data_IF_087693392455
#
_entry.id   IF_087693392455
#
_cell.length_a   1.000
_cell.length_b   1.000
_cell.length_c   1.000
_cell.angle_alpha   90.00
_cell.angle_beta   90.00
_cell.angle_gamma   90.00
#
_symmetry.space_group_name_H-M   'P 1'
#
loop_
_entity.id
_entity.type
_entity.pdbx_description
1 polymer ?
#
# COMPACT_ATOMS: atom_id res chain seq x y z
N UNK A 1 -17.67 5.62 5.43
CA UNK A 1 -17.88 4.68 6.72
C UNK A 1 -17.16 3.69 7.36
N UNK A 2 -17.62 2.43 6.93
CA UNK A 2 -16.89 1.09 7.00
C UNK A 2 -14.96 1.37 7.76
N UNK A 3 -14.54 1.24 6.56
CA UNK A 3 -13.66 2.47 6.60
C UNK A 3 -13.07 3.20 8.03
N UNK A 4 -13.59 4.09 8.33
CA UNK A 4 -13.76 5.01 9.26
C UNK A 4 -13.79 3.92 10.71
N UNK A 5 -14.66 3.10 10.87
CA UNK A 5 -14.90 2.07 11.94
C UNK A 5 -13.43 0.94 11.86
N UNK A 6 -13.33 0.57 10.92
CA UNK A 6 -12.17 -0.33 10.68
C UNK A 6 -10.73 0.13 11.06
N UNK A 7 -10.48 1.39 10.81
CA UNK A 7 -9.27 2.21 11.42
C UNK A 7 -8.98 2.52 13.19
N UNK A 8 -10.55 2.78 13.62
CA UNK A 8 -10.86 3.11 14.84
C UNK A 8 -10.73 1.93 15.39
N UNK A 9 -11.20 0.85 15.25
CA UNK A 9 -10.85 -0.49 15.97
C UNK A 9 -9.34 -0.86 15.91
N UNK A 10 -8.72 -0.39 14.82
CA UNK A 10 -6.83 -1.08 14.21
C UNK A 10 -6.36 -0.24 15.75
N UNK A 11 -6.59 1.02 15.84
CA UNK A 11 -5.83 1.79 16.71
C UNK A 11 -6.50 1.60 18.34
N UNK A 12 -7.82 0.94 18.47
CA UNK A 12 -7.59 0.44 19.91
C UNK A 12 -7.25 -0.57 19.85
N UNK A 13 -7.20 -1.51 19.31
CA UNK A 13 -5.97 -2.42 19.40
C UNK A 13 -4.93 -2.18 19.45
N UNK A 14 -4.09 -1.09 19.06
CA UNK A 14 -2.39 -1.28 19.70
C UNK A 14 -2.75 0.27 20.25
N UNK A 15 -3.37 0.43 21.34
CA UNK A 15 -3.69 0.91 22.59
C UNK A 15 -3.94 2.53 22.34
N UNK A 16 -4.18 2.66 21.46
CA UNK A 16 -4.01 4.70 21.24
C UNK A 16 -5.35 5.16 22.20
N UNK A 17 -5.43 6.11 22.57
CA UNK A 17 -6.42 6.68 23.35
C UNK A 17 -7.51 7.08 22.61
N UNK A 18 -8.94 7.17 23.18
CA UNK A 18 -9.94 7.58 22.66
C UNK A 18 -9.73 8.57 21.53
N UNK A 19 -9.58 9.65 22.42
CA UNK A 19 -9.68 11.04 21.75
C UNK A 19 -8.45 10.97 20.54
N UNK A 20 -7.52 10.47 20.53
CA UNK A 20 -6.80 10.45 19.39
C UNK A 20 -7.07 9.43 18.32
N UNK A 21 -8.28 8.30 18.46
CA UNK A 21 -8.51 7.26 17.65
C UNK A 21 -9.70 8.11 16.86
N UNK A 22 -10.60 9.29 17.54
CA UNK A 22 -11.64 9.62 17.12
C UNK A 22 -11.12 11.04 15.53
N UNK A 23 -10.07 11.79 16.41
CA UNK A 23 -9.34 12.19 15.02
C UNK A 23 -8.83 11.72 14.20
N UNK A 24 -7.86 10.79 14.31
CA UNK A 24 -7.57 9.63 13.25
C UNK A 24 -9.05 9.38 11.99
N UNK A 25 -9.67 9.10 12.55
CA UNK A 25 -10.97 8.44 12.10
C UNK A 25 -11.95 9.85 11.14
N UNK A 26 -11.32 10.89 11.91
CA UNK A 26 -11.98 12.31 11.24
C UNK A 26 -11.55 12.62 9.89
N UNK A 27 -10.02 12.77 10.58
CA UNK A 27 -9.29 12.69 8.79
C UNK A 27 -9.24 11.92 8.03
N UNK A 28 -10.12 10.70 8.00
CA UNK A 28 -10.22 9.68 7.07
C UNK A 28 -11.55 10.39 6.06
N UNK A 29 -12.54 10.44 7.58
CA UNK A 29 -13.93 10.79 7.18
C UNK A 29 -14.04 12.00 6.45
N UNK A 30 -13.56 13.42 6.63
CA UNK A 30 -13.47 14.19 6.25
C UNK A 30 -12.40 14.99 5.13
N UNK A 31 -11.67 13.42 5.02
CA UNK A 31 -10.57 14.27 3.71
C UNK A 31 -11.82 13.96 2.23
N UNK A 32 -11.82 15.35 1.56
CA UNK A 32 -12.86 16.07 0.34
C UNK A 32 -12.40 14.83 -0.41
N UNK A 33 -11.03 14.32 -0.95
CA UNK A 33 -10.61 13.73 -1.54
C UNK A 33 -11.54 11.92 -1.71
N UNK A 34 -11.02 11.68 -0.39
CA UNK A 34 -11.89 9.92 -0.27
C UNK A 34 -13.32 10.34 -0.18
N UNK A 35 -13.75 11.10 0.57
CA UNK A 35 -15.23 11.80 -0.14
C UNK A 35 -15.71 11.64 -1.24
N UNK A 36 -15.38 12.59 -2.17
CA UNK A 36 -15.82 13.23 -3.45
C UNK A 36 -15.55 11.37 -4.23
N UNK A 37 -14.13 11.29 -4.53
CA UNK A 37 -13.93 9.85 -4.84
C UNK A 37 -14.52 8.49 -4.92
N UNK A 38 -15.33 8.48 -3.33
CA UNK A 38 -16.38 7.45 -2.52
C UNK A 38 -17.62 7.90 -3.42
N UNK A 39 -18.18 9.14 -3.75
CA UNK A 39 -19.36 9.62 -4.21
C UNK A 39 -19.70 9.24 -5.40
N UNK A 40 -18.55 9.26 -5.86
CA UNK A 40 -18.43 9.05 -7.90
C UNK A 40 -18.42 7.64 -8.53
N UNK A 41 -19.06 6.49 -6.93
CA UNK A 41 -19.05 5.48 -7.24
C UNK A 41 -17.97 4.66 -7.60
N UNK A 42 -16.85 4.95 -6.76
CA UNK A 42 -15.68 4.35 -7.37
C UNK A 42 -15.37 2.97 -5.75
N UNK A 43 -15.13 1.66 -6.50
CA UNK A 43 -14.58 0.73 -5.34
C UNK A 43 -13.59 0.84 -4.87
N UNK A 44 -12.49 2.14 -4.79
CA UNK A 44 -11.79 2.26 -4.17
C UNK A 44 -11.67 1.50 -2.29
N UNK A 45 -12.78 2.20 -2.13
CA UNK A 45 -12.98 2.26 -0.15
C UNK A 45 -13.50 0.54 -0.16
N UNK A 46 -13.60 -0.05 -0.63
CA UNK A 46 -14.49 -1.37 -0.73
C UNK A 46 -12.66 -2.38 -0.42
N UNK A 47 -11.87 -1.97 -1.37
CA UNK A 47 -10.68 -2.54 -1.51
C UNK A 47 -9.51 -2.23 -0.17
N UNK A 48 -9.94 -1.11 0.43
CA UNK A 48 -9.37 0.05 1.66
C UNK A 48 -9.99 -0.86 3.02
N UNK A 49 -11.46 -1.37 2.73
CA UNK A 49 -11.83 -1.92 3.92
C UNK A 49 -11.14 -3.38 4.23
N UNK A 50 -11.22 -4.34 2.62
CA UNK A 50 -10.78 -5.39 2.67
C UNK A 50 -9.05 -5.60 3.47
N UNK A 51 -8.26 -4.71 2.97
CA UNK A 51 -6.98 -4.41 3.46
C UNK A 51 -6.82 -4.07 4.75
N UNK A 52 -7.52 -3.22 5.39
CA UNK A 52 -7.43 -3.04 6.73
C UNK A 52 -8.41 -4.44 7.67
N UNK A 53 -9.56 -5.18 7.04
CA UNK A 53 -9.71 -6.19 7.71
C UNK A 53 -8.77 -7.34 7.77
N UNK A 54 -7.76 -7.38 6.43
CA UNK A 54 -7.14 -8.55 6.70
C UNK A 54 -6.14 -7.87 7.94
N UNK A 55 -5.56 -6.34 7.94
CA UNK A 55 -4.79 -6.35 9.23
C UNK A 55 -5.48 -6.67 10.54
N UNK A 56 -6.65 -6.58 10.66
CA UNK A 56 -7.42 -7.09 11.91
C UNK A 56 -7.11 -8.13 12.25
N UNK A 57 -7.38 -9.33 10.77
CA UNK A 57 -7.27 -11.01 10.97
C UNK A 57 -6.11 -11.14 12.06
N UNK A 58 -5.06 -10.41 11.05
CA UNK A 58 -3.35 -10.71 11.65
C UNK A 58 -3.20 -10.52 12.63
N UNK A 59 -3.69 -9.16 13.12
CA UNK A 59 -3.37 -9.00 14.47
C UNK A 59 -4.22 -9.46 15.49
N UNK A 60 -5.41 -10.50 15.34
CA UNK A 60 -6.05 -11.52 16.13
C UNK A 60 -5.62 -12.24 16.05
N UNK A 61 -4.19 -13.03 15.28
CA UNK A 61 -3.88 -13.95 14.70
C UNK A 61 -4.12 -15.41 14.23
N UNK A 62 -5.81 -14.79 13.47
CA UNK A 62 -6.60 -15.49 12.47
C UNK A 62 -5.81 -15.05 10.80
N UNK A 63 -4.57 -16.26 10.56
CA UNK A 63 -3.60 -15.94 9.65
C UNK A 63 -5.04 -16.82 8.37
N UNK A 64 -5.67 -18.17 8.66
CA UNK A 64 -6.63 -18.40 7.50
C UNK A 64 -7.47 -17.34 7.14
N UNK A 65 -7.90 -17.06 7.69
CA UNK A 65 -9.16 -15.55 7.55
C UNK A 65 -8.28 -14.65 6.40
N UNK A 66 -7.19 -14.21 7.53
CA UNK A 66 -6.57 -13.23 6.38
C UNK A 66 -5.92 -13.52 5.28
N UNK A 67 -5.85 -14.92 5.14
CA UNK A 67 -5.35 -15.66 3.60
C UNK A 67 -6.05 -15.53 2.43
N UNK A 68 -7.50 -15.91 3.20
CA UNK A 68 -8.91 -15.94 2.08
C UNK A 68 -9.27 -14.48 1.53
N UNK A 69 -8.97 -13.46 2.80
CA UNK A 69 -9.19 -11.94 2.53
C UNK A 69 -8.45 -11.63 1.51
N UNK A 70 -7.34 -12.07 1.45
CA UNK A 70 -6.11 -11.89 1.32
C UNK A 70 -5.96 -11.74 -0.93
N UNK A 71 -6.56 -13.12 -0.47
CA UNK A 71 -6.76 -14.16 -1.74
C UNK A 71 -7.67 -13.32 -3.02
N UNK A 72 -8.92 -12.94 -2.09
CA UNK A 72 -9.96 -12.32 -2.95
C UNK A 72 -9.68 -11.24 -2.64
N UNK A 73 -9.19 -10.28 -2.41
CA UNK A 73 -8.98 -8.64 -2.59
C UNK A 73 -7.59 -8.48 -3.75
N UNK A 74 -6.85 -9.31 -3.81
CA UNK A 74 -5.70 -9.43 -5.19
C UNK A 74 -6.53 -10.08 -6.54
N UNK A 75 -7.64 -10.63 -6.37
CA UNK A 75 -8.33 -11.03 -7.23
C UNK A 75 -9.18 -9.64 -8.05
N UNK A 76 -9.61 -9.41 -6.89
CA UNK A 76 -10.46 -7.93 -6.92
C UNK A 76 -10.11 -6.94 -7.53
N UNK A 77 -8.30 -6.94 -7.36
CA UNK A 77 -7.89 -5.77 -7.70
C UNK A 77 -6.56 -6.07 -7.77
N UNK A 78 -5.42 -6.25 -8.86
CA UNK A 78 -4.02 -6.68 -8.90
C UNK A 78 -3.01 -6.35 -7.77
N UNK A 79 -3.04 -4.95 -7.40
CA UNK A 79 -2.56 -3.90 -7.14
C UNK A 79 -1.78 -4.50 -5.63
N UNK A 80 -2.92 -4.98 -4.23
CA UNK A 80 -2.82 -5.47 -2.77
C UNK A 80 -1.79 -6.40 -3.22
N UNK A 81 -1.34 -6.98 -4.33
CA UNK A 81 -0.25 -8.26 -4.09
C UNK A 81 0.82 -7.20 -3.91
N UNK A 82 1.10 -6.10 -3.73
CA UNK A 82 2.22 -5.24 -2.96
C UNK A 82 3.00 -5.99 -1.76
N UNK A 83 1.66 -6.17 -0.80
CA UNK A 83 1.65 -6.61 0.79
C UNK A 83 1.99 -7.86 0.78
N UNK A 84 2.64 -8.48 0.02
CA UNK A 84 2.82 -10.09 0.30
C UNK A 84 4.05 -10.26 0.81
N UNK A 85 4.67 -9.26 0.50
CA UNK A 85 6.01 -10.04 1.11
C UNK A 85 6.15 -9.11 2.63
N UNK A 86 5.89 -8.18 3.49
CA UNK A 86 5.81 -7.54 4.29
C UNK A 86 4.57 -8.86 5.44
N UNK A 87 3.69 -9.20 4.82
CA UNK A 87 2.69 -10.18 5.75
C UNK A 87 3.33 -11.43 5.75
N UNK A 88 4.04 -11.86 5.05
CA UNK A 88 5.09 -13.04 4.89
C UNK A 88 5.76 -12.89 5.71
N UNK A 89 6.64 -11.80 6.20
CA UNK A 89 7.86 -11.81 6.92
C UNK A 89 6.90 -11.45 8.51
N UNK A 90 6.01 -10.39 8.76
CA UNK A 90 5.28 -10.77 10.06
C UNK A 90 4.67 -12.01 10.49
N UNK A 91 4.38 -12.55 9.75
CA UNK A 91 4.47 -14.31 9.93
C UNK A 91 5.56 -15.45 10.69
N UNK A 92 6.54 -14.79 10.71
CA UNK A 92 7.24 -15.51 11.39
C UNK A 92 7.55 -16.27 12.90
N UNK A 93 8.06 -17.86 12.93
CA UNK A 93 7.79 -18.12 14.18
C UNK A 93 8.22 -17.00 15.38
N UNK A 94 9.27 -16.29 14.95
CA UNK A 94 9.74 -15.56 16.31
C UNK A 94 8.67 -14.31 16.67
N UNK A 95 7.63 -14.33 15.81
CA UNK A 95 6.61 -13.11 16.00
C UNK A 95 5.09 -13.65 16.19
N UNK A 96 4.98 -15.26 16.23
CA UNK A 96 4.04 -15.84 15.62
C UNK A 96 3.84 -16.85 17.17
N UNK A 97 5.12 -17.08 17.77
CA UNK A 97 5.06 -18.59 19.28
C UNK A 97 4.82 -17.67 20.43
N UNK A 98 3.68 -16.26 20.11
CA UNK A 98 3.43 -16.06 21.18
C UNK A 98 1.04 -16.38 20.73
N UNK A 99 0.94 -17.22 21.31
CA UNK A 99 -0.78 -16.80 21.65
C UNK A 99 -1.14 -15.99 22.61
N UNK A 100 -0.46 -14.75 22.77
CA UNK A 100 0.05 -13.75 23.10
C UNK A 100 0.41 -12.54 21.79
N UNK A 101 -0.80 -12.33 21.54
CA UNK A 101 -0.90 -10.84 19.92
C UNK A 101 0.91 -10.32 19.95
N UNK A 102 0.19 -9.91 18.40
CA UNK A 102 1.91 -10.09 17.51
C UNK A 102 2.04 -8.23 18.82
N UNK A 103 3.09 -8.08 18.88
CA UNK A 103 3.38 -6.94 19.54
C UNK A 103 3.80 -5.83 18.85
N UNK A 104 2.93 -5.49 17.86
CA UNK A 104 2.91 -4.26 17.59
C UNK A 104 2.93 -3.40 18.43
N UNK A 105 4.15 -2.49 18.61
CA UNK A 105 4.17 -1.84 19.12
C UNK A 105 3.34 -0.53 19.64
N UNK A 106 3.44 -1.41 21.46
CA UNK A 106 2.06 -0.87 22.55
C UNK A 106 2.11 0.46 22.74
N UNK A 107 1.24 1.30 22.44
CA UNK A 107 1.34 3.10 22.73
C UNK A 107 1.64 2.96 24.41
N UNK A 108 2.66 2.92 24.34
CA UNK A 108 3.36 3.19 26.01
C UNK A 108 4.68 4.24 25.74
N UNK A 109 4.55 5.22 26.71
CA UNK A 109 5.32 6.43 26.68
C UNK A 109 6.90 6.66 27.22
N UNK A 110 7.64 5.60 26.61
CA UNK A 110 8.85 5.16 26.86
C UNK A 110 9.09 5.61 25.64
N UNK A 111 8.47 5.99 23.98
CA UNK A 111 9.52 6.24 22.81
C UNK A 111 9.72 8.06 22.47
N UNK A 112 9.57 9.01 24.02
CA UNK A 112 10.38 9.78 24.00
C UNK A 112 11.47 10.42 25.00
N UNK A 113 12.10 9.36 24.73
CA UNK A 113 13.29 9.60 25.38
C UNK A 113 14.49 7.89 24.91
N UNK A 114 14.75 8.28 23.69
CA UNK A 114 15.93 7.59 23.11
C UNK A 114 16.27 7.67 21.65
N UNK A 115 16.62 9.08 21.25
CA UNK A 115 17.42 9.73 20.57
C UNK A 115 18.67 9.10 20.59
N UNK A 116 19.50 7.49 20.44
CA UNK A 116 20.71 7.02 19.78
C UNK A 116 20.58 6.54 18.59
N UNK A 117 20.75 7.15 17.62
CA UNK A 117 21.62 7.06 16.14
C UNK A 117 22.94 5.29 16.28
N UNK A 118 22.87 4.78 17.25
CA UNK A 118 23.49 2.73 17.15
C UNK A 118 21.99 2.21 16.32
N UNK A 119 21.38 2.17 16.09
CA UNK A 119 20.64 1.27 15.40
C UNK A 119 20.71 0.97 13.81
N UNK A 120 21.08 2.65 13.45
CA UNK A 120 21.44 2.25 11.94
C UNK A 120 22.58 1.93 11.19
N UNK A 121 23.36 1.84 12.15
CA UNK A 121 24.89 1.27 11.71
C UNK A 121 25.18 -0.10 11.89
N UNK A 122 24.43 -0.47 12.86
CA UNK A 122 24.71 -2.24 13.10
C UNK A 122 23.75 -2.75 12.07
N UNK A 123 22.79 -2.38 11.73
CA UNK A 123 22.15 -3.00 10.48
C UNK A 123 22.84 -3.24 8.82
N UNK A 124 23.56 -2.06 8.73
CA UNK A 124 23.84 -1.97 7.76
C UNK A 124 24.81 -3.04 6.97
N UNK A 125 25.80 -3.30 7.86
CA UNK A 125 26.87 -4.35 7.64
C UNK A 125 26.61 -6.00 7.97
N UNK A 126 24.86 -6.03 8.60
CA UNK A 126 24.80 -7.41 8.46
C UNK A 126 23.69 -7.48 7.05
N UNK A 127 23.20 -6.49 6.36
CA UNK A 127 22.29 -6.65 5.25
C UNK A 127 22.81 -7.52 3.89
N UNK A 128 24.30 -6.75 3.69
CA UNK A 128 25.05 -7.69 2.97
C UNK A 128 25.72 -8.68 2.87
N UNK A 129 25.69 -9.78 3.94
CA UNK A 129 25.98 -10.90 4.10
C UNK A 129 25.08 -12.21 4.45
N UNK A 130 23.97 -11.96 3.48
CA UNK A 130 22.46 -12.72 3.89
C UNK A 130 22.86 -14.21 3.21
N UNK A 131 22.96 -15.18 3.89
CA UNK A 131 22.84 -16.15 3.25
C UNK A 131 21.75 -16.52 2.59
N UNK A 132 21.36 -16.45 0.90
CA UNK A 132 20.26 -16.57 0.30
C UNK A 132 19.55 -17.86 1.29
N UNK A 133 20.59 -19.00 0.82
CA UNK A 133 20.26 -20.33 1.55
C UNK A 133 19.25 -19.95 3.25
N UNK A 134 19.73 -19.24 4.20
CA UNK A 134 18.89 -19.17 5.11
C UNK A 134 18.06 -18.28 5.56
N UNK A 135 17.93 -17.21 4.63
CA UNK A 135 16.24 -16.95 4.06
C UNK A 135 15.48 -17.45 3.32
N UNK A 136 15.87 -18.34 1.81
CA UNK A 136 14.67 -19.86 2.04
C UNK A 136 14.39 -20.30 3.11
N UNK A 137 15.14 -21.09 4.01
CA UNK A 137 14.77 -21.71 4.87
C UNK A 137 14.01 -20.98 5.72
N UNK A 138 13.77 -20.18 6.42
CA UNK A 138 13.03 -18.86 6.91
C UNK A 138 12.06 -18.93 6.40
N UNK A 139 11.80 -18.65 4.84
CA UNK A 139 10.78 -18.52 4.26
C UNK A 139 9.73 -20.01 4.12
N UNK A 140 10.29 -20.85 4.59
CA UNK A 140 9.78 -22.42 4.59
C UNK A 140 9.09 -22.83 6.27
N UNK A 141 8.08 -21.60 6.38
CA UNK A 141 7.38 -21.51 7.55
C UNK A 141 6.14 -22.25 7.52
N UNK A 142 5.55 -23.21 8.22
CA UNK A 142 4.04 -23.97 8.18
C UNK A 142 2.72 -22.66 7.98
N UNK A 143 3.25 -21.63 8.65
CA UNK A 143 2.18 -20.29 8.55
C UNK A 143 2.46 -19.38 7.45
N UNK A 144 3.17 -19.81 6.71
CA UNK A 144 3.70 -18.68 5.12
C UNK A 144 3.34 -19.75 3.98
N UNK A 145 3.53 -20.62 4.30
CA UNK A 145 3.11 -21.92 3.28
C UNK A 145 1.51 -21.53 3.27
N UNK A 146 1.06 -21.69 4.45
CA UNK A 146 -0.34 -21.99 4.74
C UNK A 146 -1.37 -21.02 4.12
N UNK A 147 -0.53 -19.50 4.59
CA UNK A 147 -0.93 -18.24 3.85
C UNK A 147 -1.29 -18.55 2.66
N UNK A 148 0.61 -18.23 2.01
CA UNK A 148 -0.07 -18.88 0.40
C UNK A 148 -0.45 -19.88 -0.39
N UNK A 149 -0.89 -20.78 -0.10
CA UNK A 149 -1.07 -21.50 -0.37
C UNK A 149 -3.01 -21.27 -0.27
N UNK A 150 -3.57 -21.06 0.63
CA UNK A 150 -4.73 -20.36 0.88
C UNK A 150 -4.95 -19.51 -0.08
N UNK A 151 -4.30 -18.19 0.29
CA UNK A 151 -4.53 -16.70 -0.68
C UNK A 151 -4.31 -17.40 -2.24
N UNK A 152 -3.30 -17.83 -2.39
CA UNK A 152 -2.91 -18.23 -3.96
C UNK A 152 -4.51 -19.17 -4.32
N UNK A 153 -5.01 -19.92 -3.63
CA UNK A 153 -5.70 -21.01 -3.99
C UNK A 153 -7.13 -20.36 -4.74
N UNK A 154 -7.13 -19.45 -3.35
CA UNK A 154 -8.49 -18.24 -3.74
C UNK A 154 -8.34 -17.70 -4.82
N UNK A 155 -7.22 -16.84 -4.91
CA UNK A 155 -6.85 -16.12 -5.81
C UNK A 155 -6.94 -16.99 -7.97
N UNK A 156 -6.36 -18.47 -7.77
CA UNK A 156 -6.81 -18.82 -8.74
C UNK A 156 -7.93 -19.43 -9.25
N UNK A 157 -8.62 -20.14 -7.64
CA UNK A 157 -9.96 -20.69 -8.38
C UNK A 157 -10.87 -19.42 -8.61
N UNK A 158 -10.71 -18.03 -8.61
CA UNK A 158 -12.07 -17.38 -8.55
C UNK A 158 -11.55 -16.58 -10.02
N UNK A 159 -9.55 -16.37 -10.54
CA UNK A 159 -9.48 -16.22 -11.61
C UNK A 159 -10.10 -17.48 -12.59
N UNK A 160 -10.09 -18.74 -12.39
CA UNK A 160 -10.74 -19.81 -13.08
C UNK A 160 -12.01 -19.71 -13.21
N UNK A 161 -12.31 -18.99 -12.24
CA UNK A 161 -13.93 -19.51 -12.69
C UNK A 161 -14.46 -17.88 -13.57
N UNK A 162 -13.77 -17.18 -13.50
CA UNK A 162 -13.98 -15.45 -14.35
C UNK A 162 -13.58 -15.60 -15.42
N UNK A 163 -12.26 -16.77 -15.96
CA UNK A 163 -11.71 -17.08 -17.12
C UNK A 163 -12.94 -18.23 -18.20
N UNK A 164 -13.44 -19.19 -17.01
CA UNK A 164 -14.38 -19.33 -17.58
C UNK A 164 -16.05 -19.07 -18.26
N UNK A 165 -15.81 -18.25 -17.49
CA UNK A 165 -17.42 -17.16 -17.70
C UNK A 165 -17.33 -16.31 -19.03
N UNK A 166 -15.62 -15.13 -19.09
CA UNK A 166 -15.42 -14.68 -19.84
C UNK A 166 -14.37 -14.58 -20.37
N UNK A 167 -13.30 -15.75 -20.67
CA UNK A 167 -12.15 -16.23 -21.41
C UNK A 167 -11.48 -15.41 -21.78
N UNK A 168 -10.59 -14.89 -22.98
CA UNK A 168 -9.17 -14.29 -22.69
C UNK A 168 -9.36 -12.86 -22.59
N UNK A 169 -11.21 -11.94 -23.02
CA UNK A 169 -10.84 -11.12 -22.71
C UNK A 169 -10.84 -10.69 -21.35
N UNK A 170 -11.32 -11.37 -20.50
CA UNK A 170 -11.46 -11.27 -18.80
C UNK A 170 -9.76 -11.21 -18.22
N UNK A 171 -8.53 -12.25 -18.91
CA UNK A 171 -7.23 -12.18 -18.57
C UNK A 171 -6.71 -10.86 -19.02
N UNK A 172 -6.89 -10.41 -20.25
CA UNK A 172 -6.25 -9.36 -21.14
C UNK A 172 -7.08 -8.03 -20.16
N UNK A 173 -8.38 -7.45 -20.11
CA UNK A 173 -8.17 -6.57 -19.18
C UNK A 173 -7.94 -6.42 -17.52
N UNK A 174 -8.50 -7.43 -16.86
CA UNK A 174 -8.54 -7.83 -15.29
C UNK A 174 -7.08 -7.73 -15.04
N UNK A 175 -6.10 -8.01 -15.90
CA UNK A 175 -4.79 -9.19 -15.47
C UNK A 175 -3.51 -8.14 -16.19
N UNK A 176 -3.35 -8.65 -17.49
CA UNK A 176 -2.24 -8.17 -18.30
C UNK A 176 -2.83 -6.53 -18.91
N UNK A 177 -3.59 -6.24 -18.78
CA UNK A 177 -3.98 -4.06 -18.98
C UNK A 177 -3.03 -3.77 -18.29
N UNK A 178 -2.31 -3.94 -16.86
CA UNK A 178 -2.25 -2.59 -16.19
C UNK A 178 -0.73 -3.11 -15.98
N UNK A 179 0.19 -4.53 -16.99
CA UNK A 179 1.33 -4.28 -17.53
C UNK A 179 1.73 -3.59 -18.74
N UNK A 180 0.88 -3.33 -19.79
CA UNK A 180 0.83 -2.28 -20.62
C UNK A 180 0.21 -1.22 -20.67
N UNK A 181 -0.42 -0.95 -19.94
CA UNK A 181 -1.22 0.25 -19.94
C UNK A 181 -0.33 1.56 -19.61
N UNK A 182 -0.93 2.32 -20.42
CA UNK A 182 -0.03 3.74 -20.64
C UNK A 182 -1.02 5.35 -20.56
N UNK A 183 -0.84 6.35 -19.69
CA UNK A 183 -1.89 7.28 -19.69
C UNK A 183 -1.41 8.10 -19.91
N UNK A 184 -1.21 8.45 -21.57
CA UNK A 184 -0.59 10.53 -21.60
C UNK A 184 -1.44 11.40 -20.96
N UNK A 185 -3.03 11.27 -20.65
CA UNK A 185 -3.71 12.30 -20.88
C UNK A 185 -4.06 12.86 -19.13
N UNK A 186 -4.44 11.98 -18.24
CA UNK A 186 -4.46 12.37 -16.98
C UNK A 186 -3.33 11.23 -15.92
N UNK A 187 -2.34 11.25 -16.10
CA UNK A 187 -1.63 10.51 -15.21
C UNK A 187 -0.36 11.33 -14.26
N UNK A 188 -0.21 11.63 -13.32
CA UNK A 188 0.59 12.57 -12.20
C UNK A 188 1.90 11.49 -12.28
N UNK A 189 2.19 10.73 -12.78
CA UNK A 189 3.64 10.17 -12.86
C UNK A 189 4.62 11.29 -13.30
N UNK A 190 5.75 10.65 -13.03
CA UNK A 190 7.23 11.67 -13.22
C UNK A 190 6.86 10.77 -14.56
N UNK A 191 6.43 10.07 -15.29
CA UNK A 191 6.94 9.30 -16.72
C UNK A 191 6.05 10.41 -17.71
N UNK A 192 5.05 10.46 -16.38
CA UNK A 192 3.84 11.13 -17.75
C UNK A 192 4.24 11.96 -19.00
N UNK A 193 5.03 12.99 -18.92
CA UNK A 193 5.93 13.79 -19.80
C UNK A 193 6.56 13.34 -20.95
N UNK A 194 7.29 12.46 -20.46
CA UNK A 194 7.80 11.00 -21.41
C UNK A 194 7.28 10.46 -22.05
N UNK A 195 5.68 9.84 -21.62
CA UNK A 195 4.79 8.78 -22.09
C UNK A 195 4.11 9.90 -23.15
N UNK A 196 3.81 11.09 -22.76
CA UNK A 196 2.99 11.84 -23.80
C UNK A 196 3.60 12.33 -24.91
N UNK A 197 5.03 12.81 -24.91
CA UNK A 197 6.13 12.94 -26.14
C UNK A 197 6.23 11.98 -27.36
N UNK A 198 6.33 10.34 -26.61
CA UNK A 198 6.43 9.24 -27.59
C UNK A 198 4.80 8.34 -27.45
N UNK A 199 4.23 9.29 -27.40
CA UNK A 199 2.56 8.87 -27.87
C UNK A 199 2.64 7.90 -29.10
N UNK A 200 3.35 8.37 -30.19
CA UNK A 200 3.49 8.00 -31.45
C UNK A 200 4.11 6.95 -31.54
N UNK A 201 5.32 6.99 -30.70
CA UNK A 201 6.33 5.77 -30.81
C UNK A 201 5.45 4.95 -30.08
N UNK A 202 5.65 3.48 -30.96
CA UNK A 202 5.43 2.10 -29.98
C UNK A 202 6.69 1.73 -28.72
N UNK A 203 6.55 2.22 -27.73
CA UNK A 203 7.47 1.72 -26.60
C UNK A 203 8.18 0.06 -26.71
N UNK A 204 8.96 -0.29 -26.72
CA UNK A 204 9.76 -1.80 -26.97
C UNK A 204 8.87 -2.42 -25.44
N UNK A 205 9.19 -3.42 -25.65
CA UNK A 205 8.96 -4.51 -24.81
C UNK A 205 10.02 -4.68 -23.40
N UNK A 206 11.30 -4.33 -23.60
CA UNK A 206 12.48 -3.89 -22.64
C UNK A 206 11.97 -2.33 -21.77
N UNK A 207 11.53 -1.55 -22.51
CA UNK A 207 11.14 -0.05 -21.96
C UNK A 207 9.71 -0.11 -20.92
N UNK A 208 9.41 -0.62 -21.44
CA UNK A 208 8.19 -0.84 -20.55
C UNK A 208 8.39 -2.00 -19.66
N UNK A 209 9.16 -2.69 -19.30
CA UNK A 209 9.42 -3.53 -18.17
C UNK A 209 10.98 -2.77 -17.62
N UNK A 210 11.61 -1.61 -18.03
CA UNK A 210 12.19 -0.96 -17.34
C UNK A 210 11.95 0.16 -16.56
N UNK A 211 10.81 0.47 -16.84
CA UNK A 211 9.90 1.25 -15.71
C UNK A 211 9.45 0.53 -14.96
N UNK A 212 9.04 -0.80 -14.39
CA UNK A 212 8.82 -1.22 -13.87
C UNK A 212 10.30 -1.32 -12.17
N UNK A 213 11.64 -1.62 -13.03
CA UNK A 213 12.53 -1.78 -11.94
C UNK A 213 12.43 -1.18 -10.92
N UNK A 214 12.26 0.49 -11.28
CA UNK A 214 13.00 1.38 -9.83
C UNK A 214 11.89 1.15 -8.75
N UNK A 215 10.31 0.85 -9.59
CA UNK A 215 9.22 0.43 -8.22
C UNK A 215 9.34 -0.71 -7.45
N UNK A 216 9.81 -1.95 -8.32
CA UNK A 216 10.14 -3.33 -7.98
C UNK A 216 11.09 -3.33 -6.55
N UNK A 217 12.47 -2.55 -7.14
CA UNK A 217 13.12 -2.16 -6.20
C UNK A 217 13.03 -1.65 -5.05
N UNK A 218 12.29 0.13 -5.19
CA UNK A 218 11.53 0.33 -3.71
C UNK A 218 10.98 -0.73 -2.97
N UNK A 219 10.10 -1.20 -3.82
CA UNK A 219 9.52 -2.51 -3.03
C UNK A 219 9.99 -3.19 -1.86
N UNK A 220 11.21 -4.01 -2.41
CA UNK A 220 11.96 -5.22 -1.96
C UNK A 220 12.52 -4.72 -1.11
N UNK A 221 12.97 -3.34 -1.14
CA UNK A 221 14.49 -2.28 -0.56
C UNK A 221 13.22 -1.99 0.92
N UNK A 222 12.09 -1.34 0.93
CA UNK A 222 11.29 -0.88 2.01
C UNK A 222 11.08 -2.25 3.20
N UNK A 223 10.70 -3.18 2.83
CA UNK A 223 9.88 -4.21 3.47
C UNK A 223 11.04 -4.84 4.51
N UNK A 224 12.18 -4.62 4.54
CA UNK A 224 13.08 -5.47 6.04
C UNK A 224 13.20 -4.37 6.91
N UNK A 225 12.79 -3.04 6.44
CA UNK A 225 13.21 -1.96 7.41
C UNK A 225 12.21 -1.76 8.60
N UNK A 226 11.30 -1.89 7.77
CA UNK A 226 10.08 -1.68 8.93
C UNK A 226 8.73 -2.61 8.72
N UNK A 227 9.08 -3.64 8.29
CA UNK A 227 7.76 -4.95 8.45
C UNK A 227 7.73 -5.01 9.86
N UNK A 228 8.81 -4.68 10.87
CA UNK A 228 7.76 -5.36 12.40
C UNK A 228 7.09 -4.13 12.96
N UNK A 229 6.21 -3.22 12.20
CA UNK A 229 5.46 -2.11 12.67
C UNK A 229 4.51 -2.18 10.75
N UNK A 230 3.84 -3.29 10.90
CA UNK A 230 2.97 -3.57 9.80
C UNK A 230 2.32 -2.68 9.09
N UNK A 231 2.01 -1.75 9.68
CA UNK A 231 0.32 -0.66 9.18
C UNK A 231 1.59 -0.02 8.40
N UNK A 232 2.72 0.72 9.34
CA UNK A 232 3.56 1.70 8.63
C UNK A 232 4.28 1.06 7.53
N UNK A 233 4.53 -0.19 7.47
CA UNK A 233 5.20 -0.91 6.01
C UNK A 233 4.13 -0.85 5.20
N UNK A 234 3.25 -1.05 4.95
CA UNK A 234 2.10 -1.46 4.25
C UNK A 234 1.87 0.46 3.59
N UNK A 235 1.70 1.42 4.38
CA UNK A 235 1.85 2.33 4.05
C UNK A 235 2.84 3.35 3.27
N UNK A 236 3.87 2.89 3.66
CA UNK A 236 5.30 3.54 3.13
C UNK A 236 5.26 2.52 1.64
N UNK A 237 5.25 1.62 2.01
CA UNK A 237 5.07 0.89 0.13
C UNK A 237 4.23 0.89 -0.41
N UNK A 238 2.89 1.81 0.01
CA UNK A 238 1.51 2.02 -0.85
C UNK A 238 2.24 3.19 -1.07
N UNK A 239 2.75 4.27 -0.98
CA UNK A 239 2.72 5.84 -0.84
C UNK A 239 4.30 5.44 -1.51
N UNK A 240 5.28 4.35 -1.67
CA UNK A 240 6.15 4.20 -2.87
C UNK A 240 5.90 3.48 -4.11
N UNK A 241 4.79 2.85 -3.78
CA UNK A 241 4.10 1.89 -5.02
C UNK A 241 3.53 2.91 -6.03
N UNK A 242 2.65 3.74 -5.43
CA UNK A 242 2.22 4.86 -6.12
C UNK A 242 3.19 6.25 -6.64
N UNK A 243 4.21 6.30 -6.07
CA UNK A 243 5.30 7.73 -6.36
C UNK A 243 6.13 7.09 -7.72
N UNK A 244 6.42 5.80 -7.59
CA UNK A 244 7.10 5.10 -8.63
C UNK A 244 6.00 4.48 -10.18
N UNK A 245 4.89 4.84 -9.43
CA UNK A 245 4.36 3.88 -10.42
C UNK A 245 4.07 5.00 -11.94
N UNK A 246 4.14 3.91 -13.28
CA UNK A 246 4.03 4.99 -14.48
C UNK A 246 3.12 5.51 -14.97
N UNK A 247 1.77 5.02 -13.84
CA UNK A 247 0.24 5.79 -14.34
C UNK A 247 -0.16 5.95 -13.08
N UNK A 248 -0.21 6.91 -12.70
CA UNK A 248 -1.07 7.55 -11.09
C UNK A 248 -2.01 7.92 -11.48
N UNK A 249 -3.32 7.65 -11.70
CA UNK A 249 -4.70 8.41 -11.51
C UNK A 249 -4.99 8.67 -10.03
N UNK A 250 -5.64 10.32 -9.98
CA UNK A 250 -5.52 10.47 -8.45
C UNK A 250 -6.99 9.64 -7.74
N UNK A 251 -7.60 8.69 -8.27
CA UNK A 251 -7.95 7.11 -7.11
C UNK A 251 -6.91 6.50 -6.59
N UNK A 252 -5.90 6.63 -6.88
CA UNK A 252 -4.65 5.71 -5.93
C UNK A 252 -3.99 6.39 -4.28
N UNK A 253 -4.37 8.21 -4.64
CA UNK A 253 -4.34 8.70 -3.88
C UNK A 253 -5.41 8.14 -2.51
N UNK A 254 -6.44 7.02 -2.47
CA UNK A 254 -7.32 7.19 -1.30
C UNK A 254 -6.32 5.48 -0.62
N UNK A 255 -5.35 5.09 -1.33
CA UNK A 255 -5.12 3.87 -0.69
C UNK A 255 -4.08 3.55 0.38
N UNK A 256 -3.27 5.40 0.16
CA UNK A 256 -2.34 5.50 1.33
C UNK A 256 -3.18 6.24 2.32
N UNK A 257 -4.14 7.27 1.92
CA UNK A 257 -4.79 8.31 2.56
C UNK A 257 -5.74 6.75 3.46
N UNK A 258 -6.10 5.85 3.57
CA UNK A 258 -6.46 5.25 3.90
C UNK A 258 -5.68 4.38 5.48
N UNK A 259 -4.42 4.19 5.00
CA UNK A 259 -3.25 3.92 6.08
C UNK A 259 -2.98 5.46 6.70
N UNK A 260 -2.92 5.86 6.10
CA UNK A 260 -2.32 7.66 6.86
C UNK A 260 -3.09 7.60 8.88
N UNK A 261 -4.28 7.40 8.72
CA UNK A 261 -4.77 7.72 9.97
C UNK A 261 -4.18 6.73 10.64
N UNK A 262 -3.67 5.62 10.44
CA UNK A 262 -2.93 3.99 11.49
C UNK A 262 -1.47 4.57 11.54
N UNK A 263 -1.07 5.34 11.37
CA UNK A 263 0.39 6.03 11.61
C UNK A 263 0.62 7.54 12.37
N UNK A 264 -1.17 8.33 11.99
CA UNK A 264 -0.70 9.99 12.23
C UNK A 264 -0.64 9.73 14.36
N UNK A 265 -1.17 8.55 14.98
CA UNK A 265 -0.63 9.18 16.31
C UNK A 265 1.11 9.15 17.17
N UNK A 266 1.97 8.31 15.85
CA UNK A 266 2.79 7.83 16.44
C UNK A 266 4.20 9.34 15.53
N UNK A 267 3.62 10.11 14.83
CA UNK A 267 4.27 11.47 13.97
C UNK A 267 3.48 12.48 14.00
N UNK A 268 4.52 13.31 14.42
CA UNK A 268 4.41 14.76 15.01
C UNK A 268 3.97 15.67 13.49
N UNK A 269 3.07 14.91 13.29
CA UNK A 269 2.66 15.50 11.47
C UNK A 269 1.39 16.21 11.77
N UNK A 270 0.82 15.98 13.73
CA UNK A 270 -0.96 16.16 13.83
C UNK A 270 -1.00 17.31 14.14
N UNK A 271 -1.40 17.99 12.62
CA UNK A 271 -2.15 19.36 12.69
C UNK A 271 -1.60 20.50 13.44
N UNK A 272 0.01 20.54 13.18
CA UNK A 272 0.66 21.37 13.31
C UNK A 272 1.44 22.42 12.35
N UNK A 273 2.25 22.75 12.18
CA UNK A 273 2.94 24.00 11.13
C UNK A 273 3.04 22.90 10.17
N UNK A 274 3.57 21.59 10.36
CA UNK A 274 4.68 20.38 9.81
C UNK A 274 3.72 19.85 8.76
N UNK A 275 2.50 19.71 9.63
CA UNK A 275 1.34 19.09 9.10
C UNK A 275 1.01 19.67 7.65
N UNK A 276 0.69 20.72 8.29
CA UNK A 276 -0.52 21.96 7.78
C UNK A 276 0.31 22.16 6.41
N UNK A 277 2.01 22.39 6.67
CA UNK A 277 2.69 22.45 5.37
C UNK A 277 2.93 21.19 4.02
N UNK A 278 2.70 19.95 4.93
CA UNK A 278 2.91 18.93 4.38
C UNK A 278 1.92 19.04 3.31
N UNK A 279 0.17 18.95 3.86
CA UNK A 279 -0.80 19.36 3.25
C UNK A 279 -1.26 20.21 2.13
N UNK A 280 -0.27 21.44 2.41
CA UNK A 280 -0.41 22.90 1.50
C UNK A 280 0.51 22.31 0.63
N UNK A 281 1.34 21.96 1.24
CA UNK A 281 2.22 21.32 -0.07
C UNK A 281 2.20 20.54 -1.35
N UNK A 282 1.18 19.20 -0.45
CA UNK A 282 0.47 18.42 -1.61
C UNK A 282 -0.84 18.93 -2.29
N UNK A 283 -1.38 20.16 -1.75
CA UNK A 283 -2.71 20.70 -2.42
C UNK A 283 -1.93 21.45 -3.58
N UNK A 284 -1.31 22.60 -3.82
CA UNK A 284 -0.59 23.02 -4.19
C UNK A 284 0.32 22.26 -5.20
N UNK A 285 1.41 21.32 -5.25
CA UNK A 285 1.21 20.31 -6.09
C UNK A 285 0.30 19.94 -7.17
N UNK A 286 -0.77 19.27 -6.46
CA UNK A 286 -2.00 19.19 -7.66
C UNK A 286 -2.27 20.12 -8.34
N UNK A 287 -2.75 21.37 -7.65
CA UNK A 287 -3.32 22.73 -8.57
C UNK A 287 -2.53 22.82 -9.50
N UNK A 288 -0.89 23.07 -9.11
CA UNK A 288 0.08 23.33 -9.92
C UNK A 288 -0.01 22.53 -11.40
N UNK A 289 -0.11 20.88 -11.51
CA UNK A 289 0.08 20.32 -12.28
C UNK A 289 -1.48 19.85 -12.92
N UNK A 290 -3.13 20.49 -12.33
CA UNK A 290 -4.18 20.48 -13.42
C UNK A 290 -4.20 21.99 -13.48
N UNK A 291 -3.58 22.59 -13.32
CA UNK A 291 -3.55 23.92 -13.77
C UNK A 291 -3.14 24.06 -14.98
N UNK A 292 -1.97 23.64 -15.46
CA UNK A 292 -1.15 23.17 -16.94
C UNK A 292 -1.88 22.56 -17.77
N UNK A 293 -2.44 21.61 -17.22
CA UNK A 293 -2.73 19.78 -18.00
C UNK A 293 -4.05 20.67 -18.55
N UNK A 294 -4.95 22.29 -17.49
CA UNK A 294 -6.18 22.77 -18.04
C UNK A 294 -5.69 23.26 -19.43
N UNK A 295 -4.87 23.89 -18.98
CA UNK A 295 -4.09 25.44 -20.05
C UNK A 295 -3.34 24.65 -21.45
N UNK A 296 -3.16 23.41 -21.09
CA UNK A 296 -2.90 22.52 -22.72
C UNK A 296 -4.35 21.80 -23.30
N UNK A 297 -5.30 21.13 -22.17
CA UNK A 297 -5.94 20.05 -23.32
C UNK A 297 -7.33 20.77 -23.28
N UNK A 298 -7.66 21.47 -22.60
CA UNK A 298 -8.74 22.69 -22.77
C UNK A 298 -8.55 24.00 -23.63
N UNK A 299 -7.51 24.87 -23.27
CA UNK A 299 -6.93 26.45 -23.75
C UNK A 299 -6.08 26.13 -24.67
N UNK A 300 -5.30 24.74 -25.31
CA UNK A 300 -4.85 24.68 -26.25
C UNK A 300 -3.24 25.94 -26.22
N UNK A 301 -2.65 25.78 -25.26
CA UNK A 301 -1.80 26.75 -24.44
C UNK A 301 -0.34 26.34 -23.93
N UNK A 302 0.64 25.82 -25.68
CA UNK A 302 1.54 25.17 -25.02
C UNK A 302 2.43 25.67 -24.59
#
# INVERSE_FOLDING_TARGET
LLVGHLIYHILMLRGVPEKQCILCVAAWLFNPFTFTIGTRGNCEPVVCAMILWILICLMRGHVVEAAVWYGLVVHFRIYPIIYVLPILIVLDSEYFDSCKRPRLNSWTNKQLKSSNTESIVFHSKAIFRVNLWLVLKKLLNKQRILFGLISGGVFFVLTGISFYLYGQKFLGEALLYHLTRTDPRHNFSIYFYQIYLHHEHEFTLAERLMTFLPQFTVQLVLVPFWAKDLPFCLFAQTVAFVAFNKVITAQYFVWFFCLLPLILPWTKLRLRWKGLICIGLWVAAQFHWLFWAYLLEFKGIN
#
